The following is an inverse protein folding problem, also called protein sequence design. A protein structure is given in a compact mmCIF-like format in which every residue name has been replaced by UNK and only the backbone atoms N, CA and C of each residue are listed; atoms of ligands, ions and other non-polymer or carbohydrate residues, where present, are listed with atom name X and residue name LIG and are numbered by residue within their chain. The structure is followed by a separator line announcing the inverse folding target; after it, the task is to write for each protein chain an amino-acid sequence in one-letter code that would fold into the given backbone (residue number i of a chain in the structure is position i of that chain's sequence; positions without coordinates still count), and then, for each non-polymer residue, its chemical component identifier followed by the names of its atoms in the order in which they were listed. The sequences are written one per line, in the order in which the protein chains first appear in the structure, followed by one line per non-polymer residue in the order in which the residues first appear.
data_IF_665747871815
#
_entry.id   IF_665747871815
#
_cell.length_a   1.000
_cell.length_b   1.000
_cell.length_c   1.000
_cell.angle_alpha   90.00
_cell.angle_beta   90.00
_cell.angle_gamma   90.00
#
_symmetry.space_group_name_H-M   'P 1'
#
loop_
_entity.id
_entity.type
_entity.pdbx_description
1 polymer ?
#
# COMPACT_ATOMS: atom_id res chain seq x y z
N UNK A 1 6.02 -7.20 -3.36
CA UNK A 1 6.67 -7.34 -2.56
C UNK A 1 5.60 -6.88 -1.31
N UNK A 2 5.56 -7.83 -0.32
CA UNK A 2 4.95 -7.61 1.45
C UNK A 2 4.09 -8.70 1.61
N UNK A 3 4.02 -8.32 2.79
CA UNK A 3 3.39 -10.17 3.58
C UNK A 3 2.01 -9.39 4.47
N UNK A 4 1.08 -9.92 4.23
CA UNK A 4 -0.30 -10.11 4.70
C UNK A 4 0.27 -10.97 6.18
N UNK A 5 -0.08 -10.70 7.35
CA UNK A 5 -0.37 -11.01 8.62
C UNK A 5 -0.79 -10.73 9.43
N UNK A 6 -1.13 -11.54 10.32
CA UNK A 6 -2.25 -10.94 11.43
C UNK A 6 -2.51 -12.27 12.49
N UNK A 7 -2.89 -11.65 13.69
CA UNK A 7 -3.52 -12.57 14.62
C UNK A 7 -4.76 -11.81 14.75
N UNK A 8 -5.75 -13.38 14.63
CA UNK A 8 -7.39 -13.03 14.11
C UNK A 8 -7.84 -12.63 15.19
N UNK A 9 -8.77 -11.81 15.54
CA UNK A 9 -9.53 -11.62 16.95
C UNK A 9 -10.35 -13.26 16.96
N UNK A 10 -11.22 -13.21 16.17
CA UNK A 10 -11.67 -14.85 16.00
C UNK A 10 -10.71 -16.06 15.94
N UNK A 11 -10.54 -16.82 16.81
CA UNK A 11 -9.13 -17.81 16.60
C UNK A 11 -9.67 -19.29 17.38
N UNK A 12 -10.63 -19.22 17.38
CA UNK A 12 -11.33 -20.28 18.45
C UNK A 12 -10.95 -21.59 17.49
N UNK A 13 -11.12 -21.80 16.02
CA UNK A 13 -11.37 -22.57 14.97
C UNK A 13 -9.67 -22.81 14.66
N UNK A 14 -8.25 -22.03 15.18
CA UNK A 14 -7.35 -22.34 15.07
C UNK A 14 -6.30 -22.66 15.62
N UNK A 15 -5.57 -23.65 15.39
CA UNK A 15 -4.85 -24.16 16.61
C UNK A 15 -3.59 -23.26 16.67
N UNK A 16 -3.26 -23.17 17.83
CA UNK A 16 -2.47 -22.08 18.25
C UNK A 16 -0.64 -22.62 18.10
N UNK A 17 -0.31 -21.43 17.68
CA UNK A 17 0.97 -21.54 17.77
C UNK A 17 1.89 -22.18 18.12
N UNK A 18 1.89 -22.07 19.90
CA UNK A 18 2.55 -23.32 20.67
C UNK A 18 1.62 -24.04 22.13
N UNK A 19 1.82 -25.40 22.70
CA UNK A 19 0.70 -25.78 23.24
C UNK A 19 0.83 -25.01 24.66
N UNK A 20 -0.41 -24.04 25.42
CA UNK A 20 -0.36 -22.96 26.29
C UNK A 20 -0.42 -21.85 26.10
N UNK A 21 -0.12 -21.62 24.35
CA UNK A 21 -0.73 -20.51 24.01
C UNK A 21 -2.33 -20.18 23.49
N UNK A 22 -3.12 -19.04 23.80
CA UNK A 22 -4.53 -18.80 23.09
C UNK A 22 -4.47 -18.12 21.58
N UNK A 23 -3.15 -18.09 20.80
CA UNK A 23 -3.13 -17.74 20.20
C UNK A 23 -2.50 -17.74 18.52
N UNK A 24 -3.15 -17.64 17.10
CA UNK A 24 -2.65 -18.14 15.61
C UNK A 24 -2.33 -16.98 15.64
N UNK A 25 -1.78 -17.46 14.26
CA UNK A 25 -1.28 -16.24 13.23
C UNK A 25 -1.57 -16.80 12.04
N UNK A 26 -2.74 -16.09 11.16
CA UNK A 26 -2.85 -16.37 9.92
C UNK A 26 -1.91 -15.35 9.04
N UNK A 27 -1.18 -15.90 7.94
CA UNK A 27 0.23 -15.56 7.34
C UNK A 27 -0.61 -16.04 6.13
N UNK A 28 -0.21 -15.21 5.02
CA UNK A 28 -0.21 -15.46 3.41
C UNK A 28 1.01 -16.69 3.25
N UNK A 29 1.24 -17.15 2.40
CA UNK A 29 2.20 -18.42 1.46
C UNK A 29 2.61 -17.31 0.89
N UNK A 30 2.88 -16.48 0.27
CA UNK A 30 3.66 -15.41 -0.36
C UNK A 30 4.72 -15.21 0.36
N UNK A 31 6.23 -15.81 0.13
CA UNK A 31 7.39 -15.43 1.06
C UNK A 31 8.63 -14.78 0.11
N UNK A 32 8.55 -14.24 -0.69
CA UNK A 32 9.65 -13.74 -1.27
C UNK A 32 10.30 -12.69 -1.17
N UNK A 33 11.09 -12.52 0.03
CA UNK A 33 12.20 -11.64 0.41
C UNK A 33 12.98 -11.01 -0.13
N UNK A 34 13.01 -9.80 -1.06
CA UNK A 34 14.80 -8.92 -1.67
C UNK A 34 15.45 -8.34 -0.67
N UNK A 35 16.29 -8.78 -0.99
CA UNK A 35 17.60 -8.15 0.03
C UNK A 35 18.81 -7.42 -1.21
N UNK A 36 19.35 -6.53 -0.02
CA UNK A 36 20.78 -6.03 -0.84
C UNK A 36 21.62 -7.60 -1.48
N UNK A 37 22.31 -7.12 -2.58
CA UNK A 37 23.14 -7.91 -3.32
C UNK A 37 24.48 -7.85 -2.17
N UNK A 38 24.93 -9.58 -2.11
CA UNK A 38 25.83 -9.86 -1.18
C UNK A 38 26.99 -9.94 -1.72
N UNK A 39 28.09 -8.72 -1.57
CA UNK A 39 28.92 -9.08 -2.31
C UNK A 39 29.94 -10.46 -1.39
N UNK A 40 30.42 -11.46 -2.99
CA UNK A 40 30.68 -12.60 -2.14
C UNK A 40 32.28 -12.75 -3.34
N UNK A 41 33.54 -13.87 -2.33
CA UNK A 41 34.57 -13.43 -3.18
C UNK A 41 34.81 -13.47 -4.42
N UNK A 42 33.71 -14.37 -5.50
CA UNK A 42 33.36 -14.47 -6.67
C UNK A 42 33.22 -13.38 -7.86
N UNK A 43 32.55 -11.87 -6.62
CA UNK A 43 31.80 -10.53 -7.36
C UNK A 43 33.01 -9.12 -6.50
N UNK A 44 33.94 -9.67 -6.04
CA UNK A 44 34.62 -8.74 -5.90
C UNK A 44 34.93 -8.56 -4.21
N UNK A 45 33.75 -9.08 -3.49
CA UNK A 45 33.73 -8.87 -2.03
C UNK A 45 34.68 -9.13 -1.18
N UNK A 46 34.92 -8.15 -0.15
CA UNK A 46 35.88 -8.61 1.22
C UNK A 46 34.69 -8.95 1.94
N UNK A 47 35.23 -10.50 1.69
CA UNK A 47 34.26 -11.77 3.00
C UNK A 47 35.74 -11.84 3.74
N UNK A 48 35.07 -11.88 5.16
CA UNK A 48 36.16 -12.51 6.15
C UNK A 48 36.00 -14.24 5.45
N UNK A 49 37.43 -14.47 5.78
CA UNK A 49 37.58 -15.70 5.37
C UNK A 49 36.48 -16.90 5.64
N UNK A 50 36.60 -17.07 6.83
CA UNK A 50 35.10 -17.84 7.66
C UNK A 50 34.28 -18.24 7.13
N UNK A 51 33.51 -17.38 6.09
CA UNK A 51 32.61 -17.08 5.18
C UNK A 51 32.40 -16.98 3.94
N UNK A 52 33.61 -17.25 3.49
CA UNK A 52 34.03 -17.94 1.65
C UNK A 52 33.17 -19.19 1.52
N UNK A 53 32.87 -20.09 2.00
CA UNK A 53 32.25 -21.05 1.72
C UNK A 53 31.00 -21.30 2.47
N UNK A 54 30.47 -20.25 2.73
CA UNK A 54 28.90 -19.76 3.40
C UNK A 54 27.74 -20.23 2.55
N UNK A 55 27.13 -21.06 2.38
CA UNK A 55 25.66 -20.94 1.56
C UNK A 55 24.45 -21.25 2.64
N UNK A 56 23.57 -20.12 2.18
CA UNK A 56 22.50 -19.89 2.78
C UNK A 56 21.69 -21.26 2.96
N UNK A 57 21.03 -21.42 3.75
CA UNK A 57 19.87 -22.16 4.51
C UNK A 57 18.20 -21.58 3.83
N UNK A 58 17.88 -20.34 3.81
CA UNK A 58 16.96 -19.73 3.44
C UNK A 58 17.23 -19.46 1.87
N UNK A 59 16.36 -20.46 1.13
CA UNK A 59 16.21 -20.08 -0.05
C UNK A 59 15.57 -18.74 -0.38
N UNK A 60 14.41 -18.23 -0.15
CA UNK A 60 13.27 -17.71 -0.46
C UNK A 60 14.03 -16.14 -0.70
N UNK A 61 15.44 -15.30 -0.30
CA UNK A 61 15.99 -14.65 -0.48
C UNK A 61 16.14 -14.43 -2.08
N UNK A 62 15.78 -13.09 -2.78
CA UNK A 62 16.29 -12.69 -4.25
C UNK A 62 17.30 -11.44 -4.46
N UNK A 63 18.33 -11.71 -4.07
CA UNK A 63 19.09 -10.43 -4.41
C UNK A 63 18.77 -9.31 -5.05
N UNK A 64 19.22 -8.28 -4.90
CA UNK A 64 18.99 -7.08 -6.17
C UNK A 64 20.26 -6.19 -5.69
N UNK A 65 20.59 -5.30 -6.72
CA UNK A 65 21.86 -4.40 -6.36
C UNK A 65 21.04 -2.88 -5.92
N UNK A 66 20.12 -3.13 -6.12
CA UNK A 66 19.57 -1.73 -5.62
C UNK A 66 18.02 -2.08 -5.07
N UNK A 67 17.71 -1.73 -3.61
CA UNK A 67 15.88 -2.14 -2.90
C UNK A 67 15.19 -1.11 -3.08
N UNK A 68 15.67 0.35 -3.50
CA UNK A 68 14.79 1.24 -3.43
C UNK A 68 13.87 1.28 -4.46
N UNK A 69 13.80 0.95 -6.05
CA UNK A 69 12.93 0.72 -6.48
C UNK A 69 11.69 -0.06 -6.32
N UNK A 70 12.30 -1.44 -4.91
CA UNK A 70 11.18 -2.12 -4.70
C UNK A 70 10.92 -2.00 -3.30
N UNK A 71 11.35 -1.12 -2.84
CA UNK A 71 10.86 -0.25 -1.52
C UNK A 71 9.93 0.39 -1.76
N UNK A 72 10.21 1.72 -2.77
CA UNK A 72 9.25 2.59 -3.11
C UNK A 72 7.42 1.77 -3.99
N UNK A 73 8.31 0.51 -4.34
CA UNK A 73 7.17 -0.30 -5.45
C UNK A 73 6.14 -0.70 -4.15
N UNK A 74 7.11 -1.03 -3.12
CA UNK A 74 6.16 -1.63 -2.12
C UNK A 74 4.92 -0.46 -1.14
N UNK A 75 5.99 0.65 -1.39
CA UNK A 75 5.12 1.95 -0.37
C UNK A 75 3.82 2.55 -1.04
N UNK A 76 4.26 2.66 -2.43
CA UNK A 76 3.24 3.59 -3.59
C UNK A 76 2.46 2.79 -3.91
N UNK A 77 2.83 1.42 -4.39
CA UNK A 77 2.19 0.28 -4.88
C UNK A 77 1.31 -0.58 -4.07
N UNK A 78 1.99 -1.46 -2.98
CA UNK A 78 1.23 -2.13 -2.31
C UNK A 78 0.43 -1.21 -0.91
N UNK A 79 1.91 -1.07 -0.25
CA UNK A 79 1.11 -0.51 1.33
C UNK A 79 0.01 1.15 0.73
N UNK A 80 -0.24 1.54 -0.55
CA UNK A 80 -1.70 2.26 -0.78
C UNK A 80 -2.48 2.20 -1.12
N UNK A 81 -2.19 0.95 -2.30
CA UNK A 81 -3.20 0.34 -2.45
C UNK A 81 -4.21 -0.65 -1.61
N UNK A 82 -3.42 -1.14 -0.37
CA UNK A 82 -3.61 -1.99 0.62
C UNK A 82 -4.89 -0.79 1.70
N UNK A 83 -4.29 0.57 1.83
CA UNK A 83 -5.30 1.48 2.71
C UNK A 83 -6.43 2.25 1.77
N UNK A 84 -5.96 2.38 0.43
CA UNK A 84 -7.14 2.95 -0.45
C UNK A 84 -8.16 2.12 -0.31
N UNK A 85 -8.04 0.80 -0.26
CA UNK A 85 -9.22 -0.31 -0.24
C UNK A 85 -9.99 -0.68 1.32
N UNK A 86 -9.04 -0.34 1.81
CA UNK A 86 -9.19 -0.38 3.88
C UNK A 86 -10.32 0.60 3.39
N UNK A 87 -9.80 2.29 3.58
CA UNK A 87 -10.63 2.56 3.79
C UNK A 87 -11.68 2.94 3.52
N UNK A 88 -11.84 2.56 1.91
CA UNK A 88 -13.28 2.21 1.15
C UNK A 88 -14.02 1.55 1.59
N UNK A 89 -13.31 0.26 2.10
CA UNK A 89 -14.10 -0.66 2.69
C UNK A 89 -14.90 -0.62 4.30
N UNK A 90 -13.92 0.65 5.04
CA UNK A 90 -14.81 1.27 6.33
C UNK A 90 -15.95 1.84 5.38
N UNK A 91 -15.84 3.10 4.65
CA UNK A 91 -16.89 3.90 4.21
C UNK A 91 -18.39 2.88 4.19
N UNK A 92 -17.77 1.67 3.42
CA UNK A 92 -19.04 0.53 3.08
C UNK A 92 -19.58 -0.03 4.26
N UNK A 93 -18.91 -0.19 5.65
CA UNK A 93 -19.46 -0.11 6.53
C UNK A 93 -18.57 -2.15 6.57
N UNK A 94 -17.76 -2.55 6.00
CA UNK A 94 -17.24 -3.62 5.81
C UNK A 94 -16.24 -3.76 7.49
N UNK A 95 -16.37 -4.72 8.19
CA UNK A 95 -15.12 -5.07 8.87
C UNK A 95 -13.81 -5.94 8.45
N UNK A 96 -14.22 -6.56 7.59
CA UNK A 96 -13.07 -7.37 6.78
C UNK A 96 -12.82 -6.84 5.51
N UNK A 97 -11.41 -6.80 4.88
CA UNK A 97 -10.78 -6.65 3.42
C UNK A 97 -11.76 -7.51 2.74
N UNK A 98 -11.67 -9.18 2.42
CA UNK A 98 -12.55 -9.72 1.86
C UNK A 98 -13.95 -9.72 1.54
N UNK A 99 -14.43 -8.73 2.40
CA UNK A 99 -15.27 -8.86 2.25
C UNK A 99 -16.10 -7.53 0.60
N UNK A 100 -15.12 -6.68 0.11
CA UNK A 100 -14.47 -6.08 -1.05
C UNK A 100 -15.05 -6.96 -2.37
N UNK A 101 -14.57 -8.91 -2.27
CA UNK A 101 -15.48 -9.45 -3.30
C UNK A 101 -16.50 -9.38 -3.39
N UNK A 102 -17.65 -8.87 -2.67
CA UNK A 102 -18.57 -8.35 -2.64
C UNK A 102 -19.17 -6.83 -3.46
N UNK A 103 -18.20 -6.50 -4.15
CA UNK A 103 -18.06 -4.73 -4.85
C UNK A 103 -16.63 -5.24 -5.81
N UNK A 104 -16.98 -5.91 -6.89
CA UNK A 104 -15.99 -6.07 -8.24
C UNK A 104 -15.55 -4.55 -8.43
N UNK A 105 -16.51 -3.12 -8.48
CA UNK A 105 -16.33 -1.98 -8.83
C UNK A 105 -14.85 -1.30 -8.04
N UNK A 106 -15.54 -1.47 -6.57
CA UNK A 106 -13.95 -0.98 -5.62
C UNK A 106 -13.05 -1.72 -6.11
N UNK A 107 -12.91 -3.08 -5.91
CA UNK A 107 -11.85 -3.92 -6.55
C UNK A 107 -10.83 -3.16 -7.79
N UNK A 108 -11.97 -2.94 -8.32
CA UNK A 108 -11.69 -2.47 -10.36
C UNK A 108 -10.73 -1.28 -10.00
N UNK A 109 -11.44 -0.02 -9.12
CA UNK A 109 -11.14 0.90 -8.80
C UNK A 109 -9.41 1.14 -8.36
N UNK A 110 -9.70 0.24 -7.62
CA UNK A 110 -7.75 -0.05 -6.47
C UNK A 110 -6.95 -0.32 -7.54
N UNK A 111 -7.44 -1.23 -8.39
CA UNK A 111 -6.90 -2.11 -8.88
C UNK A 111 -6.14 -0.73 -10.48
N UNK A 112 -7.16 0.25 -10.72
CA UNK A 112 -6.71 0.86 -11.31
C UNK A 112 -6.14 2.11 -10.94
N UNK A 113 -5.80 2.58 -9.73
CA UNK A 113 -5.70 3.64 -8.96
C UNK A 113 -4.23 2.71 -8.75
N UNK A 114 -3.89 1.41 -8.51
CA UNK A 114 -2.35 0.87 -8.53
C UNK A 114 -1.53 1.16 -10.05
N UNK A 115 -2.47 0.74 -11.12
CA UNK A 115 -1.91 0.65 -11.76
C UNK A 115 -1.59 1.96 -12.78
N UNK A 116 -3.02 2.66 -13.17
CA UNK A 116 -2.61 4.01 -13.72
C UNK A 116 -2.34 5.33 -13.05
N UNK A 117 -1.87 5.22 -11.96
CA UNK A 117 -1.52 6.17 -10.84
C UNK A 117 -0.73 6.21 -10.34
N UNK A 118 0.24 5.44 -9.18
CA UNK A 118 1.28 4.74 -8.67
C UNK A 118 1.87 4.15 -9.77
N UNK A 119 1.60 3.03 -10.78
CA UNK A 119 2.29 2.11 -10.80
C UNK A 119 3.15 2.88 -12.78
N UNK A 120 2.37 3.50 -13.19
CA UNK A 120 2.68 4.31 -14.19
C UNK A 120 3.58 5.26 -13.47
N UNK A 121 3.59 6.14 -12.93
CA UNK A 121 4.67 6.90 -12.11
C UNK A 121 5.88 6.08 -11.68
N UNK A 122 5.80 4.93 -10.98
CA UNK A 122 6.93 4.24 -10.46
C UNK A 122 7.60 3.47 -11.86
N UNK A 123 7.25 2.93 -12.91
CA UNK A 123 7.05 2.43 -14.44
C UNK A 123 8.34 3.73 -14.88
N UNK A 124 8.01 4.65 -15.22
CA UNK A 124 8.06 5.91 -15.49
C UNK A 124 9.91 6.24 -14.28
N UNK A 125 9.66 6.43 -13.77
CA UNK A 125 10.81 6.63 -12.60
C UNK A 125 12.02 5.73 -12.63
N UNK A 126 11.50 4.66 -12.75
CA UNK A 126 12.25 3.14 -12.64
C UNK A 126 12.49 2.49 -14.05
N UNK A 127 12.47 2.83 -15.42
CA UNK A 127 12.43 2.59 -16.22
C UNK A 127 13.61 1.81 -16.36
N UNK A 128 13.87 0.42 -17.23
CA UNK A 128 14.62 -0.41 -17.43
C UNK A 128 15.52 -0.75 -15.72
N UNK A 129 15.06 -0.88 -14.98
CA UNK A 129 15.95 -1.54 -14.17
C UNK A 129 15.26 -3.28 -13.61
N UNK A 130 14.02 -3.15 -13.72
CA UNK A 130 13.19 -4.44 -13.48
C UNK A 130 12.31 -4.83 -14.34
N UNK A 131 11.93 -5.94 -14.55
CA UNK A 131 10.70 -6.44 -15.39
C UNK A 131 9.50 -5.84 -14.74
N UNK A 132 9.59 -5.91 -13.40
CA UNK A 132 8.89 -4.91 -12.82
C UNK A 132 7.76 -3.77 -13.08
N UNK A 133 9.20 -3.12 -12.90
CA UNK A 133 9.26 -1.55 -13.81
C UNK A 133 8.64 -1.32 -15.22
N UNK A 134 7.45 -1.92 -16.10
CA UNK A 134 6.81 -1.90 -16.93
C UNK A 134 5.24 -2.09 -16.89
N UNK A 135 4.60 -1.88 -18.18
CA UNK A 135 3.35 -1.78 -17.72
C UNK A 135 2.48 -3.03 -17.10
N UNK A 136 3.16 -3.85 -18.24
CA UNK A 136 2.76 -5.40 -18.09
C UNK A 136 3.10 -6.20 -16.63
N UNK A 137 4.43 -5.60 -16.26
CA UNK A 137 4.85 -6.16 -15.03
C UNK A 137 4.64 -5.29 -14.05
N UNK A 138 4.15 -3.96 -13.82
CA UNK A 138 3.32 -3.69 -12.79
C UNK A 138 1.55 -3.95 -12.68
N UNK A 139 1.25 -4.50 -13.54
CA UNK A 139 -0.20 -5.06 -14.16
C UNK A 139 -0.20 -6.20 -13.03
N UNK A 140 0.69 -7.11 -13.39
CA UNK A 140 0.62 -8.42 -12.89
C UNK A 140 0.64 -8.46 -11.54
N UNK A 141 2.00 -7.62 -10.66
CA UNK A 141 2.00 -7.34 -9.45
C UNK A 141 0.99 -6.75 -8.70
N UNK A 142 -0.30 -5.80 -9.72
CA UNK A 142 -1.22 -5.37 -9.08
C UNK A 142 -2.24 -6.31 -8.47
N UNK A 143 -1.88 -7.17 -9.99
CA UNK A 143 -3.54 -8.00 -9.77
C UNK A 143 -3.03 -9.19 -9.10
N UNK A 144 -1.79 -9.83 -9.12
CA UNK A 144 -1.40 -10.48 -7.98
C UNK A 144 -2.16 -10.30 -6.13
N UNK A 145 -1.62 -9.06 -6.16
CA UNK A 145 -1.45 -8.48 -4.65
C UNK A 145 -3.31 -7.88 -4.37
N UNK A 146 -3.98 -7.82 -5.26
CA UNK A 146 -5.13 -7.50 -4.98
C UNK A 146 -5.74 -9.11 -4.81
N UNK A 147 -5.52 -9.98 -5.25
CA UNK A 147 -6.10 -11.35 -5.19
C UNK A 147 -5.65 -11.88 -3.94
N UNK A 148 -4.10 -11.43 -3.07
CA UNK A 148 -4.08 -11.73 -1.87
C UNK A 148 -5.38 -10.81 -0.83
N UNK A 149 -4.98 -9.45 -0.94
CA UNK A 149 -5.67 -8.59 0.06
C UNK A 149 -6.67 -9.20 0.29
N UNK A 150 -7.62 -9.55 -0.82
CA UNK A 150 -9.21 -9.94 -0.27
C UNK A 150 -9.25 -11.47 -0.22
N UNK A 151 -8.34 -12.36 0.12
CA UNK A 151 -7.98 -13.59 0.44
C UNK A 151 -9.12 -13.48 2.03
N UNK A 152 -9.84 -14.39 2.10
CA UNK A 152 -11.00 -14.84 3.10
C UNK A 152 -9.67 -15.80 4.32
N UNK A 153 -9.12 -16.32 3.90
CA UNK A 153 -8.51 -17.30 4.67
C UNK A 153 -6.96 -16.04 5.84
N UNK A 154 -7.14 -14.66 5.34
CA UNK A 154 -6.20 -14.03 5.74
C UNK A 154 -6.71 -13.19 6.74
N UNK A 155 -8.34 -13.33 6.88
CA UNK A 155 -9.31 -12.69 7.82
C UNK A 155 -8.40 -11.59 7.98
N UNK A 156 -8.26 -10.86 6.87
CA UNK A 156 -7.31 -9.09 7.32
C UNK A 156 -8.13 -7.77 7.50
N UNK A 157 -8.41 -7.48 8.57
CA UNK A 157 -9.63 -6.64 9.25
C UNK A 157 -9.35 -4.89 8.35
N UNK A 158 -10.50 -4.51 8.53
CA UNK A 158 -10.34 -2.75 7.72
C UNK A 158 -9.70 -2.26 9.07
N UNK A 159 -9.84 -2.39 10.40
CA UNK A 159 -9.50 -2.12 11.41
C UNK A 159 -7.98 -1.98 11.53
N UNK A 160 -7.39 -3.09 11.13
CA UNK A 160 -6.13 -3.39 11.50
C UNK A 160 -5.16 -2.58 10.21
N UNK A 161 -5.49 -2.98 8.94
CA UNK A 161 -5.13 -1.87 7.82
C UNK A 161 -5.12 -0.96 7.91
N UNK A 162 -6.44 -0.16 8.21
CA UNK A 162 -7.01 1.51 8.16
C UNK A 162 -6.11 2.06 9.67
N UNK A 163 -5.87 1.14 10.94
CA UNK A 163 -4.44 2.20 11.82
C UNK A 163 -4.14 2.82 11.78
N UNK A 164 -3.80 4.07 12.43
CA UNK A 164 -2.30 4.82 12.59
C UNK A 164 -3.02 5.85 10.80
N UNK A 165 -3.92 6.47 10.45
CA UNK A 165 -4.18 7.13 9.52
C UNK A 165 -3.25 8.57 9.51
N UNK A 166 -2.90 8.94 10.30
CA UNK A 166 -2.44 10.07 10.63
C UNK A 166 -1.04 10.17 9.88
N UNK A 167 -0.22 8.75 10.17
CA UNK A 167 1.10 8.77 9.60
C UNK A 167 0.67 8.03 8.08
N UNK A 168 -0.19 7.72 7.90
CA UNK A 168 -0.43 7.09 6.71
C UNK A 168 -0.94 8.47 5.75
N UNK A 169 -1.00 9.61 6.26
CA UNK A 169 -1.34 10.67 5.44
C UNK A 169 -0.01 11.63 5.33
N UNK A 170 0.87 11.32 5.83
CA UNK A 170 2.18 12.17 6.13
C UNK A 170 2.88 12.07 4.42
N UNK A 171 3.40 13.25 4.59
CA UNK A 171 4.20 13.73 2.91
C UNK A 171 4.69 13.32 2.36
N UNK A 172 5.09 12.00 3.01
CA UNK A 172 6.50 10.96 2.18
C UNK A 172 5.99 9.42 2.63
N UNK A 173 4.64 9.42 3.36
CA UNK A 173 4.34 8.17 3.36
C UNK A 173 2.77 7.73 2.06
N UNK A 174 2.36 6.53 2.11
CA UNK A 174 1.72 5.95 1.14
C UNK A 174 0.41 6.85 0.64
N UNK A 175 0.04 7.02 1.04
CA UNK A 175 -0.94 8.09 0.36
C UNK A 175 -0.82 9.40 -0.53
N UNK A 176 -0.17 10.13 0.65
CA UNK A 176 -0.08 11.42 -0.31
C UNK A 176 1.55 11.38 -1.20
N UNK A 177 2.15 10.38 -0.63
CA UNK A 177 3.49 10.30 -1.41
C UNK A 177 3.10 9.75 -2.97
N UNK A 178 2.28 8.85 -2.95
CA UNK A 178 1.78 7.93 -4.21
C UNK A 178 1.03 8.84 -4.77
N UNK A 179 0.37 9.97 -4.68
CA UNK A 179 -0.10 11.33 -5.16
C UNK A 179 0.63 11.72 -5.74
N UNK A 180 1.71 12.50 -4.85
CA UNK A 180 2.96 13.17 -5.44
C UNK A 180 4.10 12.48 -6.71
N UNK A 181 4.39 11.10 -6.64
CA UNK A 181 4.69 10.63 -7.42
C UNK A 181 4.05 10.72 -8.78
N UNK A 182 2.85 10.26 -8.71
CA UNK A 182 2.21 10.66 -9.58
C UNK A 182 1.94 12.10 -10.37
N UNK A 183 2.00 13.37 -9.64
CA UNK A 183 1.89 14.44 -10.07
C UNK A 183 3.11 14.46 -10.83
N UNK A 184 4.58 14.32 -10.38
CA UNK A 184 6.00 14.34 -10.62
C UNK A 184 5.89 13.42 -12.22
N UNK A 185 5.03 12.28 -12.57
CA UNK A 185 4.99 11.98 -13.77
C UNK A 185 3.83 12.66 -14.64
N UNK A 186 3.44 13.63 -14.50
CA UNK A 186 2.45 14.23 -14.83
C UNK A 186 0.71 13.66 -15.07
N UNK A 187 0.51 12.62 -13.70
CA UNK A 187 -0.83 11.97 -13.67
C UNK A 187 -1.77 12.42 -12.72
N UNK A 188 -2.99 12.65 -13.44
CA UNK A 188 -3.89 12.87 -11.58
C UNK A 188 -3.81 12.44 -10.90
N UNK A 189 -3.72 11.99 -9.50
CA UNK A 189 -3.82 11.12 -8.46
C UNK A 189 -5.41 11.25 -8.19
N UNK A 190 -6.56 11.00 -8.97
CA UNK A 190 -8.11 11.18 -8.38
C UNK A 190 -8.63 10.05 -7.46
N UNK A 191 -7.73 8.76 -7.79
CA UNK A 191 -8.47 7.67 -7.31
C UNK A 191 -7.68 7.88 -5.91
N UNK A 192 -6.30 7.71 -5.62
CA UNK A 192 -5.34 7.88 -4.35
C UNK A 192 -6.14 9.53 -3.88
N UNK A 193 -6.21 10.18 -4.28
CA UNK A 193 -7.08 11.60 -3.58
C UNK A 193 -8.67 10.95 -2.89
N UNK A 194 -9.49 9.95 -3.49
CA UNK A 194 -10.25 9.53 -2.50
C UNK A 194 -10.40 8.71 -1.66
N UNK A 195 -9.17 7.93 -1.67
CA UNK A 195 -8.72 7.43 -0.71
C UNK A 195 -7.87 8.03 0.46
N UNK A 196 -7.12 9.42 0.23
CA UNK A 196 -7.06 10.27 1.51
C UNK A 196 -8.57 10.51 1.91
N UNK A 197 -9.43 11.43 1.20
CA UNK A 197 -10.15 11.23 1.29
C UNK A 197 -11.26 10.35 2.48
N UNK A 198 -11.11 8.94 2.47
CA UNK A 198 -11.72 7.82 3.05
C UNK A 198 -10.86 7.89 4.10
N UNK A 199 -9.88 8.70 4.45
CA UNK A 199 -8.90 7.97 5.92
C UNK A 199 -9.15 9.15 6.71
N UNK A 200 -8.97 10.39 5.72
CA UNK A 200 -9.70 11.76 6.97
C UNK A 200 -11.01 11.70 7.56
N UNK A 201 -12.00 10.95 7.03
CA UNK A 201 -13.05 10.62 7.37
C UNK A 201 -13.09 9.25 7.79
N UNK A 202 -12.15 8.22 7.73
CA UNK A 202 -12.41 7.40 8.67
C UNK A 202 -11.26 7.91 10.08
N UNK A 203 -10.43 8.92 10.00
CA UNK A 203 -10.08 9.77 11.25
C UNK A 203 -10.56 10.48 11.99
N UNK A 204 -11.85 10.85 11.67
CA UNK A 204 -12.82 11.73 12.09
C UNK A 204 -12.41 12.96 11.66
N UNK A 205 -12.01 13.56 10.78
CA UNK A 205 -11.74 15.02 10.40
C UNK A 205 -12.72 15.54 9.36
N UNK A 206 -13.09 16.63 9.80
CA UNK A 206 -14.02 17.09 9.24
C UNK A 206 -13.59 17.89 7.57
N UNK A 207 -14.52 18.47 6.93
CA UNK A 207 -14.21 18.49 5.80
C UNK A 207 -13.20 19.87 5.77
N UNK A 208 -13.88 21.01 6.67
CA UNK A 208 -13.00 21.86 6.97
C UNK A 208 -11.54 22.08 7.74
N UNK A 209 -11.29 21.33 8.45
CA UNK A 209 -10.41 20.92 8.82
C UNK A 209 -9.17 20.01 7.97
N UNK A 210 -9.58 19.64 7.23
CA UNK A 210 -8.19 19.21 6.20
C UNK A 210 -7.46 19.75 5.95
N UNK A 211 -7.38 21.16 5.46
CA UNK A 211 -6.54 21.80 5.22
C UNK A 211 -5.44 22.11 6.45
N UNK A 212 -5.95 22.74 7.68
CA UNK A 212 -4.50 22.71 8.83
C UNK A 212 -4.34 21.11 9.15
N UNK A 213 -5.52 20.49 9.32
CA UNK A 213 -4.92 19.12 9.82
C UNK A 213 -3.57 18.27 8.83
N UNK A 214 -4.01 18.31 7.69
CA UNK A 214 -2.84 17.65 6.64
C UNK A 214 -1.68 18.81 6.61
N UNK A 215 -1.64 20.22 6.81
CA UNK A 215 -0.82 21.11 6.89
C UNK A 215 0.66 20.92 8.50
N UNK A 216 -0.48 20.46 9.45
CA UNK A 216 0.20 20.27 10.47
C UNK A 216 1.14 18.72 10.35
N UNK A 217 0.71 18.04 9.27
CA UNK A 217 1.50 16.84 9.19
C UNK A 217 2.49 16.76 8.24
N UNK A 218 2.33 17.49 7.43
CA UNK A 218 3.29 17.56 6.36
C UNK A 218 4.81 19.01 6.95
N UNK A 219 4.12 19.71 7.93
CA UNK A 219 5.82 20.62 8.50
C UNK A 219 6.74 19.66 8.87
N UNK A 220 6.86 18.40 9.02
CA UNK A 220 8.42 18.08 9.63
C UNK A 220 9.13 17.56 7.79
N UNK A 221 8.40 17.47 6.98
CA UNK A 221 9.19 16.95 5.99
C UNK A 221 8.71 18.28 5.19
N UNK A 222 8.83 19.44 5.19
CA UNK A 222 8.62 21.18 4.80
C UNK A 222 8.64 20.75 3.18
N UNK A 223 6.92 20.46 2.97
CA UNK A 223 7.15 20.67 1.62
C UNK A 223 7.13 22.30 0.48
N UNK A 224 7.30 22.18 -0.66
CA UNK A 224 6.95 23.01 -1.32
C UNK A 224 5.41 23.64 -1.55
N UNK A 225 5.35 24.67 -1.61
CA UNK A 225 4.19 25.33 -1.19
C UNK A 225 2.88 25.12 -2.37
N UNK A 226 3.71 25.28 -3.69
CA UNK A 226 2.84 24.58 -4.94
C UNK A 226 2.39 23.69 -4.56
N UNK A 227 3.32 22.55 -4.73
CA UNK A 227 3.37 21.56 -4.60
C UNK A 227 2.19 20.96 -3.20
N UNK A 228 2.00 21.08 -2.19
CA UNK A 228 1.19 21.25 -1.11
C UNK A 228 -0.06 21.92 -1.08
N UNK A 229 0.02 23.11 -2.05
CA UNK A 229 -1.59 23.71 -2.46
C UNK A 229 -2.31 22.48 -3.48
N UNK A 230 -0.98 21.48 -4.35
CA UNK A 230 -1.94 21.01 -5.54
C UNK A 230 -2.36 19.77 -4.97
N UNK A 231 -1.48 18.70 -3.72
CA UNK A 231 -1.97 18.33 -3.45
C UNK A 231 -3.23 18.07 -2.80
N UNK A 232 -3.50 19.11 -1.87
CA UNK A 232 -4.43 19.70 -0.87
C UNK A 232 -6.04 19.75 -1.66
N UNK A 233 -5.66 20.56 -2.91
CA UNK A 233 -6.80 20.78 -3.98
C UNK A 233 -6.89 19.14 -4.27
N UNK A 234 -6.41 18.53 -4.40
CA UNK A 234 -6.86 16.85 -4.76
C UNK A 234 -7.79 16.45 -3.95
N UNK A 235 -7.11 16.24 -2.67
CA UNK A 235 -7.96 15.59 -1.39
C UNK A 235 -9.08 16.12 -1.43
N UNK A 236 -9.13 17.75 -1.29
CA UNK A 236 -10.50 18.30 -1.27
C UNK A 236 -11.82 17.25 -2.11
N UNK A 237 -11.08 17.82 -3.53
CA UNK A 237 -11.77 16.96 -4.49
C UNK A 237 -12.46 15.69 -4.32
N UNK A 238 -11.38 14.99 -3.92
CA UNK A 238 -11.34 13.78 -3.14
C UNK A 238 -12.55 13.52 -1.87
N UNK A 239 -12.75 14.65 -1.03
CA UNK A 239 -13.48 14.96 -0.34
C UNK A 239 -15.03 14.85 -0.72
N UNK A 240 -15.31 15.88 -2.07
CA UNK A 240 -16.40 16.19 -2.09
C UNK A 240 -16.60 14.96 -3.32
N UNK A 241 -16.25 13.81 -3.54
CA UNK A 241 -16.59 13.13 -4.46
C UNK A 241 -16.79 12.20 -3.59
N UNK A 242 -16.14 11.73 -2.35
CA UNK A 242 -16.60 10.91 -1.55
C UNK A 242 -17.84 11.24 -0.66
N UNK A 243 -18.22 12.48 -0.60
CA UNK A 243 -20.18 12.48 0.20
C UNK A 243 -20.78 12.28 -0.95
N UNK A 244 -20.62 13.15 -2.42
CA UNK A 244 -21.42 12.91 -2.93
C UNK A 244 -21.95 11.25 -3.36
N UNK A 245 -20.80 10.39 -2.87
CA UNK A 245 -20.80 8.40 -3.05
C UNK A 245 -21.30 8.09 -2.04
N UNK A 246 -21.50 8.59 -0.95
CA UNK A 246 -22.14 8.34 0.16
C UNK A 246 -23.29 8.96 0.44
N UNK A 247 -23.78 9.60 -0.40
CA UNK A 247 -24.88 10.51 -0.45
C UNK A 247 -26.26 10.15 -1.45
N UNK A 248 -25.57 9.30 -2.23
CA UNK A 248 -26.03 8.22 -3.48
C UNK A 248 -25.89 6.89 -2.66
N UNK A 249 -25.99 6.79 -1.38
CA UNK A 249 -25.71 5.15 -0.93
C UNK A 249 -24.84 4.19 -1.87
N UNK A 250 -23.80 4.66 -1.88
CA UNK A 250 -22.57 3.88 -2.11
C UNK A 250 -22.71 3.21 -4.03
N UNK A 251 -23.15 3.82 -4.33
CA UNK A 251 -23.32 3.51 -6.47
C UNK A 251 -22.71 2.90 -6.87
N UNK A 252 -22.15 1.71 -8.00
CA UNK A 252 -21.16 1.52 -8.45
C UNK A 252 -19.89 2.11 -8.63
N UNK A 253 -18.44 2.42 -7.96
CA UNK A 253 -17.18 3.48 -8.41
C UNK A 253 -16.84 3.41 -9.60
N UNK A 254 -17.02 4.19 -10.14
CA UNK A 254 -16.68 3.95 -11.71
C UNK A 254 -15.29 5.09 -11.63
#
# INVERSE_FOLDING_TARGET
IGKMSGAPEEAADLQPLAPGLDRAYLVEAFNRIYISHIRRPDDGGDVAPEWADFVRGIEVFVEKADLAPFAEAKLYGHNAGHALAAYLAHALGFRRIDELRGRPDVIDFVRAAMVEESGAALCARYAGVDPLFTPAGFADYAGDLIRRMVNPYVRDTVARVGRDPARKLGWNDRLVGAMRQAQEAGITPRRYALGAAAALAYAGVDGAEVPAYLAARWATDAPDDEEAQAILALVLAGHERLQSWAGQNYPLLV
#
